data_IF_428729866218
#
_entry.id   IF_428729866218
#
_cell.length_a   1.000
_cell.length_b   1.000
_cell.length_c   1.000
_cell.angle_alpha   90.00
_cell.angle_beta   90.00
_cell.angle_gamma   90.00
#
_symmetry.space_group_name_H-M   'P 1'
#
loop_
_entity.id
_entity.type
_entity.pdbx_description
1 polymer ?
2 non-polymer ?
3 water ?
#
# COMPACT_ATOMS: atom_id res chain seq x y z
N UNK A 1 -12.54 -19.10 7.60
CA UNK A 1 -13.18 -17.87 7.05
C UNK A 1 -12.75 -16.62 7.83
N UNK A 2 -12.60 -15.51 7.12
CA UNK A 2 -12.25 -14.26 7.78
C UNK A 2 -13.54 -13.80 8.46
N UNK A 3 -13.48 -13.57 9.76
CA UNK A 3 -14.66 -13.12 10.49
C UNK A 3 -15.09 -11.77 9.95
N UNK A 4 -16.35 -11.42 10.18
CA UNK A 4 -16.88 -10.13 9.75
C UNK A 4 -16.15 -8.98 10.47
N UNK A 5 -15.83 -9.18 11.75
CA UNK A 5 -15.13 -8.15 12.53
C UNK A 5 -13.75 -7.87 11.98
N UNK A 6 -13.04 -8.96 11.65
CA UNK A 6 -11.70 -8.84 11.10
C UNK A 6 -11.71 -8.25 9.69
N UNK A 7 -12.72 -8.59 8.91
CA UNK A 7 -12.84 -8.05 7.56
C UNK A 7 -13.04 -6.53 7.67
N UNK A 8 -13.90 -6.11 8.58
CA UNK A 8 -14.14 -4.69 8.77
C UNK A 8 -12.86 -3.96 9.12
N UNK A 9 -12.06 -4.51 10.03
CA UNK A 9 -10.78 -3.91 10.42
C UNK A 9 -9.83 -3.80 9.22
N UNK A 10 -9.69 -4.88 8.46
CA UNK A 10 -8.84 -4.86 7.28
C UNK A 10 -9.32 -3.84 6.22
N UNK A 11 -10.62 -3.78 5.98
CA UNK A 11 -11.11 -2.87 4.96
C UNK A 11 -11.30 -1.41 5.32
N UNK A 12 -11.53 -1.12 6.60
CA UNK A 12 -11.83 0.25 7.01
C UNK A 12 -11.08 0.95 8.12
N UNK A 13 -10.18 0.25 8.80
CA UNK A 13 -9.46 0.85 9.91
C UNK A 13 -8.01 1.18 9.61
N UNK A 14 -7.63 2.42 9.91
CA UNK A 14 -6.26 2.86 9.75
C UNK A 14 -6.05 3.99 10.74
N UNK A 15 -6.13 3.62 12.02
CA UNK A 15 -6.00 4.55 13.12
C UNK A 15 -4.68 5.31 13.12
N UNK A 16 -4.75 6.63 13.32
CA UNK A 16 -3.54 7.44 13.33
C UNK A 16 -3.78 8.89 12.98
N UNK A 17 -2.78 9.74 13.24
CA UNK A 17 -2.85 11.17 12.99
C UNK A 17 -2.53 11.60 11.56
N UNK A 18 -1.43 11.06 11.02
CA UNK A 18 -1.01 11.39 9.66
C UNK A 18 -0.95 10.13 8.79
N UNK A 19 -2.13 9.59 8.41
CA UNK A 19 -2.21 8.39 7.57
C UNK A 19 -1.68 8.58 6.14
N UNK A 20 -1.89 9.78 5.59
CA UNK A 20 -1.44 10.11 4.23
C UNK A 20 -0.01 10.68 4.18
N UNK A 21 0.71 10.59 5.29
CA UNK A 21 2.08 11.08 5.42
C UNK A 21 3.05 10.33 4.49
N UNK A 22 3.93 11.08 3.83
CA UNK A 22 4.88 10.45 2.91
C UNK A 22 5.91 9.54 3.62
N UNK A 23 6.08 9.70 4.93
CA UNK A 23 7.01 8.84 5.66
C UNK A 23 6.38 7.44 5.80
N UNK A 24 5.14 7.31 5.32
CA UNK A 24 4.42 6.04 5.33
C UNK A 24 4.60 5.29 4.01
N UNK A 25 5.17 5.98 3.01
CA UNK A 25 5.35 5.42 1.67
C UNK A 25 5.82 3.96 1.66
N UNK A 26 6.92 3.68 2.33
CA UNK A 26 7.43 2.33 2.39
C UNK A 26 6.48 1.34 3.07
N UNK A 27 5.83 1.75 4.15
CA UNK A 27 4.91 0.88 4.86
C UNK A 27 3.80 0.42 3.93
N UNK A 28 3.25 1.36 3.17
CA UNK A 28 2.18 1.04 2.25
C UNK A 28 2.66 0.29 1.01
N UNK A 29 3.76 0.75 0.40
CA UNK A 29 4.28 0.07 -0.78
C UNK A 29 4.78 -1.34 -0.47
N UNK A 30 5.50 -1.50 0.63
CA UNK A 30 6.01 -2.83 1.00
C UNK A 30 4.88 -3.81 1.19
N UNK A 31 3.74 -3.31 1.64
CA UNK A 31 2.55 -4.12 1.85
C UNK A 31 1.84 -4.38 0.50
N UNK A 32 1.58 -3.30 -0.25
CA UNK A 32 0.93 -3.37 -1.56
C UNK A 32 1.68 -4.34 -2.47
N UNK A 33 2.99 -4.11 -2.58
CA UNK A 33 3.86 -4.93 -3.41
C UNK A 33 4.17 -6.33 -2.87
N UNK A 34 3.43 -6.76 -1.85
CA UNK A 34 3.52 -8.09 -1.26
C UNK A 34 4.87 -8.55 -0.71
N UNK A 35 5.56 -7.65 -0.03
CA UNK A 35 6.83 -7.99 0.56
C UNK A 35 6.77 -8.02 2.10
N UNK A 36 5.55 -8.16 2.63
CA UNK A 36 5.35 -8.24 4.09
C UNK A 36 4.49 -9.46 4.45
N UNK A 37 4.54 -10.48 3.59
CA UNK A 37 3.76 -11.69 3.82
C UNK A 37 4.70 -12.77 4.34
N UNK A 38 4.38 -13.37 5.48
CA UNK A 38 5.23 -14.40 6.05
C UNK A 38 6.30 -13.80 6.93
N UNK A 39 6.98 -12.78 6.43
CA UNK A 39 8.02 -12.08 7.17
C UNK A 39 8.14 -10.66 6.62
N UNK A 40 8.89 -9.80 7.32
CA UNK A 40 9.09 -8.45 6.85
C UNK A 40 10.38 -8.44 6.06
N UNK A 41 10.30 -8.17 4.76
CA UNK A 41 11.54 -8.11 3.99
C UNK A 41 12.28 -6.94 4.62
N UNK A 42 13.49 -7.20 5.15
CA UNK A 42 14.31 -6.17 5.80
C UNK A 42 14.71 -4.92 5.02
N UNK A 43 15.12 -5.08 3.77
CA UNK A 43 15.52 -3.95 2.94
C UNK A 43 14.98 -4.11 1.54
N UNK A 44 14.60 -3.01 0.91
CA UNK A 44 14.06 -3.06 -0.43
C UNK A 44 14.13 -1.67 -1.02
N UNK A 45 14.59 -1.58 -2.26
CA UNK A 45 14.70 -0.30 -2.94
C UNK A 45 13.64 -0.19 -4.05
N UNK A 46 13.08 1.00 -4.22
CA UNK A 46 12.12 1.29 -5.29
C UNK A 46 12.80 2.33 -6.15
N UNK A 47 12.79 2.11 -7.45
CA UNK A 47 13.41 3.02 -8.40
C UNK A 47 12.32 3.86 -9.05
N UNK A 48 12.48 5.17 -9.02
CA UNK A 48 11.49 6.04 -9.60
C UNK A 48 11.86 6.52 -10.99
N UNK A 49 12.57 5.68 -11.74
CA UNK A 49 12.97 6.03 -13.10
C UNK A 49 12.16 5.25 -14.12
N UNK A 50 12.21 5.71 -15.37
CA UNK A 50 11.51 5.05 -16.47
C UNK A 50 12.02 3.61 -16.58
N UNK A 51 11.13 2.67 -16.92
CA UNK A 51 11.53 1.27 -17.07
C UNK A 51 12.53 1.13 -18.23
N UNK A 52 12.50 2.08 -19.16
CA UNK A 52 13.41 2.08 -20.31
C UNK A 52 14.83 2.36 -19.81
N UNK A 53 14.96 3.31 -18.88
CA UNK A 53 16.25 3.67 -18.29
C UNK A 53 16.83 2.57 -17.40
N UNK A 54 15.97 1.87 -16.68
CA UNK A 54 16.44 0.80 -15.81
C UNK A 54 16.88 -0.40 -16.65
N UNK A 55 16.15 -0.71 -17.72
CA UNK A 55 16.53 -1.83 -18.59
C UNK A 55 17.86 -1.55 -19.28
N UNK A 56 18.11 -0.28 -19.59
CA UNK A 56 19.33 0.10 -20.27
C UNK A 56 20.58 -0.23 -19.43
N UNK A 57 20.42 -0.29 -18.11
CA UNK A 57 21.54 -0.61 -17.21
C UNK A 57 22.17 -1.97 -17.57
N UNK A 58 21.39 -2.87 -18.13
CA UNK A 58 21.89 -4.20 -18.52
C UNK A 58 22.91 -4.20 -19.66
N UNK A 59 23.21 -3.03 -20.19
CA UNK A 59 24.21 -2.93 -21.26
C UNK A 59 25.19 -1.82 -20.86
N UNK A 60 25.26 -1.56 -19.55
CA UNK A 60 26.15 -0.53 -19.04
C UNK A 60 27.40 -1.07 -18.33
N UNK A 61 27.79 -0.53 -17.17
CA UNK A 61 29.01 -1.03 -16.52
C UNK A 61 28.93 -2.37 -15.81
N UNK A 62 29.75 -3.31 -16.24
CA UNK A 62 29.77 -4.65 -15.65
C UNK A 62 30.51 -4.68 -14.30
N UNK A 63 29.93 -5.37 -13.31
CA UNK A 63 30.53 -5.49 -11.98
C UNK A 63 30.13 -6.83 -11.36
N UNK A 64 30.87 -7.26 -10.35
CA UNK A 64 30.58 -8.53 -9.68
C UNK A 64 29.44 -8.30 -8.69
N UNK A 65 28.53 -9.26 -8.59
CA UNK A 65 27.44 -9.15 -7.63
C UNK A 65 28.03 -9.42 -6.24
N UNK A 66 27.30 -9.07 -5.19
CA UNK A 66 27.73 -9.29 -3.81
C UNK A 66 27.87 -10.78 -3.48
N UNK A 67 27.06 -11.62 -4.12
CA UNK A 67 27.13 -13.06 -3.87
C UNK A 67 28.08 -13.84 -4.77
N UNK A 68 28.92 -13.13 -5.52
CA UNK A 68 29.88 -13.80 -6.37
C UNK A 68 29.42 -14.07 -7.80
N UNK A 69 28.15 -13.86 -8.09
CA UNK A 69 27.69 -14.09 -9.45
C UNK A 69 28.30 -13.02 -10.32
N UNK A 70 28.38 -13.29 -11.61
CA UNK A 70 29.02 -12.35 -12.50
C UNK A 70 28.11 -11.68 -13.51
N UNK A 71 26.81 -11.69 -13.25
CA UNK A 71 25.87 -11.07 -14.16
C UNK A 71 25.31 -9.75 -13.66
N UNK A 72 26.14 -8.95 -12.98
CA UNK A 72 25.69 -7.66 -12.48
C UNK A 72 26.22 -6.47 -13.26
N UNK A 73 25.45 -5.39 -13.24
CA UNK A 73 25.75 -4.15 -13.95
C UNK A 73 25.40 -2.94 -13.08
N UNK A 74 26.21 -1.90 -13.19
CA UNK A 74 26.02 -0.65 -12.45
C UNK A 74 25.60 0.47 -13.38
N UNK A 75 24.62 1.25 -12.97
CA UNK A 75 24.15 2.35 -13.78
C UNK A 75 25.23 3.41 -13.93
N UNK A 76 25.41 3.90 -15.14
CA UNK A 76 26.39 4.92 -15.41
C UNK A 76 26.04 6.24 -14.70
N UNK A 77 24.75 6.54 -14.61
CA UNK A 77 24.23 7.74 -13.96
C UNK A 77 23.47 7.42 -12.66
N UNK A 78 23.25 8.41 -11.82
CA UNK A 78 22.51 8.19 -10.59
C UNK A 78 21.01 8.13 -10.88
N UNK A 79 20.28 7.44 -10.03
CA UNK A 79 18.86 7.31 -10.19
C UNK A 79 18.13 7.65 -8.91
N UNK A 80 16.95 8.25 -9.05
CA UNK A 80 16.13 8.60 -7.91
C UNK A 80 15.50 7.31 -7.40
N UNK A 81 15.90 6.92 -6.20
CA UNK A 81 15.40 5.71 -5.57
C UNK A 81 14.88 5.98 -4.14
N UNK A 82 14.08 5.06 -3.65
CA UNK A 82 13.60 5.16 -2.29
C UNK A 82 14.09 3.93 -1.58
N UNK A 83 14.78 4.14 -0.47
CA UNK A 83 15.30 3.04 0.32
C UNK A 83 14.29 2.75 1.42
N UNK A 84 13.82 1.51 1.51
CA UNK A 84 12.91 1.15 2.56
C UNK A 84 13.65 0.21 3.48
N UNK A 85 13.80 0.62 4.75
CA UNK A 85 14.53 -0.20 5.71
C UNK A 85 13.73 -0.40 6.97
N UNK A 86 13.65 -1.65 7.41
CA UNK A 86 12.94 -2.04 8.64
C UNK A 86 13.45 -1.30 9.87
N UNK A 87 12.53 -0.80 10.69
CA UNK A 87 12.90 -0.08 11.90
C UNK A 87 13.20 -1.06 13.03
N UNK A 88 13.90 -0.60 14.06
CA UNK A 88 14.21 -1.46 15.19
C UNK A 88 12.93 -1.95 15.86
N UNK A 89 11.90 -1.13 15.80
CA UNK A 89 10.60 -1.44 16.37
C UNK A 89 9.77 -2.45 15.56
N UNK A 90 10.06 -2.57 14.26
CA UNK A 90 9.34 -3.49 13.39
C UNK A 90 9.37 -4.94 13.86
N UNK A 91 8.20 -5.58 13.89
CA UNK A 91 8.09 -6.96 14.31
C UNK A 91 6.88 -7.58 13.62
N UNK A 92 7.12 -8.59 12.79
CA UNK A 92 6.04 -9.26 12.05
C UNK A 92 4.92 -9.71 13.00
N UNK A 93 3.65 -9.59 12.57
CA UNK A 93 3.15 -9.09 11.29
C UNK A 93 3.05 -7.56 11.19
N UNK A 94 3.59 -6.86 12.18
CA UNK A 94 3.56 -5.40 12.16
C UNK A 94 4.91 -4.89 11.68
N UNK A 95 5.08 -4.88 10.36
CA UNK A 95 6.31 -4.44 9.71
C UNK A 95 6.33 -2.91 9.61
N UNK A 96 7.45 -2.32 9.98
CA UNK A 96 7.58 -0.87 9.94
C UNK A 96 8.87 -0.53 9.21
N UNK A 97 8.77 0.44 8.30
CA UNK A 97 9.91 0.83 7.51
C UNK A 97 10.21 2.29 7.59
N UNK A 98 11.48 2.63 7.43
CA UNK A 98 11.92 4.01 7.42
C UNK A 98 12.03 4.29 5.92
N UNK A 99 11.47 5.42 5.50
CA UNK A 99 11.52 5.79 4.10
C UNK A 99 12.65 6.80 3.87
N UNK A 100 13.56 6.50 2.96
CA UNK A 100 14.65 7.43 2.65
C UNK A 100 14.76 7.63 1.14
N UNK A 101 14.67 8.87 0.67
CA UNK A 101 14.78 9.16 -0.75
C UNK A 101 16.18 9.68 -1.03
N UNK A 102 16.86 9.04 -1.98
CA UNK A 102 18.24 9.41 -2.37
C UNK A 102 18.50 9.24 -3.86
N UNK A 103 19.62 9.77 -4.32
CA UNK A 103 20.00 9.65 -5.73
C UNK A 103 21.35 8.95 -5.73
N UNK A 104 21.33 7.66 -6.08
CA UNK A 104 22.53 6.84 -6.12
C UNK A 104 22.54 5.99 -7.38
N UNK A 105 23.70 5.41 -7.70
CA UNK A 105 23.84 4.51 -8.85
C UNK A 105 23.23 3.19 -8.37
N UNK A 106 22.63 2.43 -9.27
CA UNK A 106 22.07 1.16 -8.84
C UNK A 106 22.86 0.04 -9.49
N UNK A 107 22.81 -1.13 -8.86
CA UNK A 107 23.48 -2.32 -9.36
C UNK A 107 22.39 -3.37 -9.39
N UNK A 108 22.20 -3.97 -10.55
CA UNK A 108 21.18 -5.01 -10.70
C UNK A 108 21.79 -6.20 -11.42
N UNK A 109 21.21 -7.37 -11.24
CA UNK A 109 21.66 -8.54 -11.96
C UNK A 109 20.69 -8.66 -13.18
N UNK A 110 21.20 -8.95 -14.37
CA UNK A 110 20.34 -9.09 -15.55
C UNK A 110 20.33 -10.53 -16.00
N UNK A 111 19.21 -10.98 -16.53
CA UNK A 111 19.10 -12.35 -16.98
C UNK A 111 18.02 -12.54 -18.03
N UNK A 112 17.91 -13.75 -18.56
CA UNK A 112 16.92 -14.05 -19.57
C UNK A 112 17.26 -13.50 -20.94
N UNK A 113 16.34 -13.65 -21.90
CA UNK A 113 16.53 -13.14 -23.25
C UNK A 113 15.23 -12.58 -23.82
N UNK A 114 15.15 -11.27 -24.11
CA UNK A 114 16.18 -10.24 -23.96
C UNK A 114 16.69 -10.13 -22.53
N UNK A 115 17.87 -9.56 -22.37
CA UNK A 115 18.47 -9.43 -21.05
C UNK A 115 17.83 -8.28 -20.26
N UNK A 116 17.19 -8.61 -19.15
CA UNK A 116 16.53 -7.58 -18.34
C UNK A 116 16.85 -7.73 -16.85
N UNK A 117 16.62 -6.67 -16.03
CA UNK A 117 16.93 -6.76 -14.61
C UNK A 117 16.10 -7.83 -13.92
N UNK A 118 16.75 -8.69 -13.14
CA UNK A 118 16.04 -9.74 -12.43
C UNK A 118 16.30 -9.76 -10.92
N UNK A 119 17.10 -8.82 -10.44
CA UNK A 119 17.45 -8.74 -9.03
C UNK A 119 18.12 -7.40 -8.78
N UNK A 120 17.84 -6.79 -7.63
CA UNK A 120 18.47 -5.52 -7.28
C UNK A 120 19.62 -5.92 -6.35
N UNK A 121 20.83 -5.52 -6.68
CA UNK A 121 21.98 -5.90 -5.88
C UNK A 121 22.40 -4.87 -4.85
N UNK A 122 22.56 -3.62 -5.27
CA UNK A 122 23.01 -2.59 -4.36
C UNK A 122 22.89 -1.22 -4.99
N UNK A 123 23.23 -0.20 -4.23
CA UNK A 123 23.20 1.17 -4.72
C UNK A 123 24.50 1.76 -4.24
N UNK A 124 25.16 2.53 -5.10
CA UNK A 124 26.44 3.10 -4.76
C UNK A 124 26.55 4.59 -5.15
N UNK B 1 3.70 -19.46 -11.72
CA UNK B 1 5.10 -18.98 -11.57
C UNK B 1 5.33 -17.63 -12.24
N UNK B 2 5.47 -16.61 -11.41
CA UNK B 2 5.71 -15.24 -11.86
C UNK B 2 7.11 -15.18 -12.48
N UNK B 3 7.26 -14.48 -13.59
CA UNK B 3 8.57 -14.41 -14.21
C UNK B 3 9.52 -13.54 -13.41
N UNK B 4 10.82 -13.81 -13.54
CA UNK B 4 11.85 -13.05 -12.84
C UNK B 4 11.72 -11.56 -13.20
N UNK B 5 11.55 -11.26 -14.49
CA UNK B 5 11.40 -9.87 -14.93
C UNK B 5 10.20 -9.18 -14.27
N UNK B 6 9.08 -9.90 -14.18
CA UNK B 6 7.86 -9.36 -13.59
C UNK B 6 8.05 -9.19 -12.09
N UNK B 7 8.75 -10.15 -11.48
CA UNK B 7 9.03 -10.10 -10.05
C UNK B 7 9.87 -8.87 -9.72
N UNK B 8 10.81 -8.54 -10.60
CA UNK B 8 11.65 -7.36 -10.40
C UNK B 8 10.83 -6.05 -10.49
N UNK B 9 9.90 -5.98 -11.44
CA UNK B 9 9.06 -4.78 -11.60
C UNK B 9 8.17 -4.57 -10.38
N UNK B 10 7.54 -5.65 -9.91
CA UNK B 10 6.67 -5.58 -8.74
C UNK B 10 7.42 -5.18 -7.46
N UNK B 11 8.60 -5.75 -7.28
CA UNK B 11 9.37 -5.47 -6.08
C UNK B 11 10.22 -4.20 -6.11
N UNK B 12 10.66 -3.76 -7.28
CA UNK B 12 11.53 -2.60 -7.34
C UNK B 12 11.15 -1.40 -8.22
N UNK B 13 10.08 -1.49 -9.00
CA UNK B 13 9.72 -0.38 -9.87
C UNK B 13 8.51 0.46 -9.43
N UNK B 14 8.71 1.77 -9.39
CA UNK B 14 7.65 2.71 -9.07
C UNK B 14 7.84 3.97 -9.90
N UNK B 15 7.75 3.79 -11.21
CA UNK B 15 7.89 4.85 -12.18
C UNK B 15 6.66 5.72 -12.10
N UNK B 16 6.87 7.02 -12.24
CA UNK B 16 5.72 7.91 -12.19
C UNK B 16 4.77 7.90 -11.01
N UNK B 17 5.37 7.94 -9.83
CA UNK B 17 4.65 7.96 -8.59
C UNK B 17 5.66 8.61 -7.66
N UNK B 18 5.29 9.74 -7.09
CA UNK B 18 6.19 10.43 -6.18
C UNK B 18 5.93 9.98 -4.76
N UNK B 19 7.00 9.59 -4.05
CA UNK B 19 6.91 9.14 -2.66
C UNK B 19 6.37 10.26 -1.79
N UNK B 20 6.62 11.50 -2.21
CA UNK B 20 6.15 12.67 -1.47
C UNK B 20 4.85 13.15 -2.06
N UNK B 21 3.80 12.35 -1.92
CA UNK B 21 2.49 12.69 -2.46
C UNK B 21 1.37 12.17 -1.58
N UNK B 22 0.55 13.09 -1.07
CA UNK B 22 -0.56 12.72 -0.20
C UNK B 22 -1.76 12.17 -0.97
N UNK B 23 -1.89 12.55 -2.23
CA UNK B 23 -2.99 12.13 -3.08
C UNK B 23 -2.95 10.63 -3.41
N UNK B 24 -1.79 10.02 -3.24
CA UNK B 24 -1.61 8.61 -3.56
C UNK B 24 -2.10 7.59 -2.54
N UNK B 25 -2.44 8.08 -1.36
CA UNK B 25 -2.91 7.25 -0.28
C UNK B 25 -3.90 6.15 -0.65
N UNK B 26 -5.03 6.55 -1.22
CA UNK B 26 -6.04 5.56 -1.59
C UNK B 26 -5.53 4.43 -2.49
N UNK B 27 -4.76 4.77 -3.52
CA UNK B 27 -4.22 3.79 -4.44
C UNK B 27 -3.39 2.73 -3.72
N UNK B 28 -2.48 3.16 -2.86
CA UNK B 28 -1.63 2.24 -2.11
C UNK B 28 -2.42 1.47 -1.04
N UNK B 29 -3.27 2.18 -0.30
CA UNK B 29 -4.06 1.55 0.76
C UNK B 29 -5.04 0.51 0.21
N UNK B 30 -5.73 0.85 -0.88
CA UNK B 30 -6.69 -0.06 -1.51
C UNK B 30 -5.97 -1.32 -1.98
N UNK B 31 -4.73 -1.14 -2.45
CA UNK B 31 -3.90 -2.25 -2.91
C UNK B 31 -3.43 -3.05 -1.71
N UNK B 32 -2.82 -2.38 -0.73
CA UNK B 32 -2.32 -3.05 0.47
C UNK B 32 -3.37 -3.85 1.23
N UNK B 33 -4.58 -3.29 1.31
CA UNK B 33 -5.68 -3.92 2.05
C UNK B 33 -6.50 -4.94 1.27
N UNK B 34 -5.94 -5.39 0.16
CA UNK B 34 -6.54 -6.41 -0.70
C UNK B 34 -7.89 -6.10 -1.32
N UNK B 35 -8.13 -4.85 -1.72
CA UNK B 35 -9.42 -4.50 -2.33
C UNK B 35 -9.36 -4.22 -3.83
N UNK B 36 -8.28 -4.64 -4.47
CA UNK B 36 -8.12 -4.44 -5.90
C UNK B 36 -7.79 -5.77 -6.62
N UNK B 37 -8.18 -6.87 -6.00
CA UNK B 37 -7.93 -8.20 -6.55
C UNK B 37 -9.23 -8.71 -7.14
N UNK B 38 -9.17 -9.20 -8.38
CA UNK B 38 -10.37 -9.68 -9.04
C UNK B 38 -11.02 -8.52 -9.78
N UNK B 39 -11.11 -7.37 -9.11
CA UNK B 39 -11.64 -6.13 -9.67
C UNK B 39 -11.43 -4.98 -8.69
N UNK B 40 -11.68 -3.75 -9.15
CA UNK B 40 -11.51 -2.59 -8.30
C UNK B 40 -12.74 -2.35 -7.41
N UNK B 41 -12.51 -2.21 -6.10
CA UNK B 41 -13.64 -1.93 -5.21
C UNK B 41 -13.95 -0.46 -5.54
N UNK B 42 -15.17 -0.18 -6.00
CA UNK B 42 -15.66 1.15 -6.37
C UNK B 42 -15.42 2.26 -5.35
N UNK B 43 -15.90 2.02 -4.14
CA UNK B 43 -15.84 2.98 -3.05
C UNK B 43 -15.40 2.29 -1.76
N UNK B 44 -14.64 3.00 -0.93
CA UNK B 44 -14.22 2.45 0.35
C UNK B 44 -13.73 3.54 1.27
N UNK B 45 -14.19 3.52 2.51
CA UNK B 45 -13.80 4.51 3.50
C UNK B 45 -12.81 3.95 4.50
N UNK B 46 -11.81 4.75 4.86
CA UNK B 46 -10.84 4.38 5.87
C UNK B 46 -11.08 5.31 7.05
N UNK B 47 -11.15 4.76 8.25
CA UNK B 47 -11.39 5.55 9.46
C UNK B 47 -10.09 5.70 10.25
N UNK B 48 -9.76 6.94 10.60
CA UNK B 48 -8.52 7.21 11.31
C UNK B 48 -8.60 7.32 12.83
N UNK B 49 -9.84 7.27 13.36
CA UNK B 49 -10.06 7.34 14.80
C UNK B 49 -9.61 6.00 15.41
N UNK B 50 -9.57 5.91 16.74
CA UNK B 50 -9.14 4.69 17.42
C UNK B 50 -10.15 3.58 17.24
N UNK B 51 -9.69 2.34 17.35
CA UNK B 51 -10.61 1.22 17.21
C UNK B 51 -11.70 1.32 18.27
N UNK B 52 -11.32 1.70 19.49
CA UNK B 52 -12.26 1.87 20.62
C UNK B 52 -13.40 2.85 20.29
N UNK B 53 -13.07 3.99 19.71
CA UNK B 53 -14.08 4.99 19.33
C UNK B 53 -15.02 4.46 18.22
N UNK B 54 -14.51 3.63 17.32
CA UNK B 54 -15.34 3.10 16.24
C UNK B 54 -16.29 2.02 16.77
N UNK B 55 -15.76 1.15 17.63
CA UNK B 55 -16.54 0.08 18.24
C UNK B 55 -17.70 0.64 19.07
N UNK B 56 -17.45 1.79 19.69
CA UNK B 56 -18.44 2.45 20.52
C UNK B 56 -19.64 2.95 19.71
N UNK B 57 -19.46 3.13 18.40
CA UNK B 57 -20.58 3.60 17.56
C UNK B 57 -21.72 2.60 17.61
N UNK B 58 -21.41 1.33 17.85
CA UNK B 58 -22.44 0.31 17.96
C UNK B 58 -23.39 0.51 19.14
N UNK B 59 -23.06 1.43 20.05
CA UNK B 59 -23.92 1.68 21.19
C UNK B 59 -24.52 3.09 21.11
N UNK B 60 -24.43 3.69 19.92
CA UNK B 60 -24.95 5.03 19.73
C UNK B 60 -26.28 5.08 19.01
N UNK B 61 -26.44 6.08 18.15
CA UNK B 61 -27.68 6.30 17.43
C UNK B 61 -28.11 5.25 16.40
N UNK B 62 -29.18 4.53 16.73
CA UNK B 62 -29.77 3.50 15.87
C UNK B 62 -30.43 4.12 14.64
N UNK B 63 -30.01 3.72 13.44
CA UNK B 63 -30.61 4.22 12.19
C UNK B 63 -30.83 3.03 11.25
N UNK B 64 -31.57 3.24 10.15
CA UNK B 64 -31.80 2.17 9.17
C UNK B 64 -30.66 2.18 8.14
N UNK B 65 -30.23 1.00 7.72
CA UNK B 65 -29.18 0.87 6.73
C UNK B 65 -29.75 1.25 5.36
N UNK B 66 -28.86 1.54 4.41
CA UNK B 66 -29.28 1.89 3.06
C UNK B 66 -30.05 0.75 2.44
N UNK B 67 -29.69 -0.47 2.81
CA UNK B 67 -30.31 -1.67 2.27
C UNK B 67 -31.59 -2.11 2.99
N UNK B 68 -32.12 -1.28 3.87
CA UNK B 68 -33.34 -1.67 4.56
C UNK B 68 -33.13 -2.43 5.85
N UNK B 69 -31.93 -2.97 6.07
CA UNK B 69 -31.65 -3.71 7.31
C UNK B 69 -31.72 -2.74 8.50
N UNK B 70 -31.94 -3.27 9.69
CA UNK B 70 -32.08 -2.40 10.85
C UNK B 70 -30.96 -2.38 11.90
N UNK B 71 -29.81 -2.98 11.61
CA UNK B 71 -28.70 -3.00 12.57
C UNK B 71 -27.64 -1.93 12.34
N UNK B 72 -28.05 -0.77 11.85
CA UNK B 72 -27.11 0.33 11.60
C UNK B 72 -27.13 1.39 12.70
N UNK B 73 -25.95 1.95 12.96
CA UNK B 73 -25.73 2.97 13.99
C UNK B 73 -24.92 4.13 13.42
N UNK B 74 -25.26 5.35 13.84
CA UNK B 74 -24.59 6.56 13.42
C UNK B 74 -23.79 7.17 14.58
N UNK B 75 -22.57 7.63 14.30
CA UNK B 75 -21.73 8.24 15.33
C UNK B 75 -22.29 9.59 15.81
N UNK B 76 -22.14 9.85 17.10
CA UNK B 76 -22.60 11.10 17.68
C UNK B 76 -21.78 12.29 17.20
N UNK B 77 -20.50 12.05 16.93
CA UNK B 77 -19.61 13.11 16.46
C UNK B 77 -19.02 12.82 15.07
N UNK B 78 -18.40 13.85 14.49
CA UNK B 78 -17.73 13.65 13.22
C UNK B 78 -16.44 12.90 13.54
N UNK B 79 -15.97 12.15 12.56
CA UNK B 79 -14.74 11.37 12.70
C UNK B 79 -13.84 11.67 11.52
N UNK B 80 -12.54 11.50 11.71
CA UNK B 80 -11.57 11.73 10.64
C UNK B 80 -11.52 10.46 9.80
N UNK B 81 -11.91 10.57 8.54
CA UNK B 81 -11.93 9.42 7.64
C UNK B 81 -11.37 9.83 6.28
N UNK B 82 -11.03 8.83 5.48
CA UNK B 82 -10.56 9.09 4.12
C UNK B 82 -11.50 8.37 3.19
N UNK B 83 -12.08 9.14 2.26
CA UNK B 83 -13.03 8.64 1.26
C UNK B 83 -12.22 8.31 0.01
N UNK B 84 -12.31 7.06 -0.44
CA UNK B 84 -11.61 6.59 -1.64
C UNK B 84 -12.62 6.19 -2.70
N UNK B 85 -12.51 6.82 -3.87
CA UNK B 85 -13.40 6.55 -5.00
C UNK B 85 -12.69 6.44 -6.33
N UNK B 86 -13.07 5.45 -7.12
CA UNK B 86 -12.50 5.26 -8.45
C UNK B 86 -12.60 6.51 -9.28
N UNK B 87 -11.57 6.75 -10.07
CA UNK B 87 -11.54 7.89 -10.96
C UNK B 87 -12.22 7.44 -12.25
N UNK B 88 -12.38 8.36 -13.20
CA UNK B 88 -13.00 7.99 -14.46
C UNK B 88 -12.05 7.11 -15.24
N UNK B 89 -10.77 7.44 -15.21
CA UNK B 89 -9.74 6.69 -15.89
C UNK B 89 -9.35 5.36 -15.21
N UNK B 90 -10.07 4.98 -14.16
CA UNK B 90 -9.77 3.73 -13.47
C UNK B 90 -10.21 2.54 -14.33
N UNK B 91 -9.30 1.59 -14.54
CA UNK B 91 -9.62 0.42 -15.35
C UNK B 91 -8.85 -0.77 -14.78
N UNK B 92 -9.57 -1.80 -14.34
CA UNK B 92 -8.92 -3.00 -13.80
C UNK B 92 -7.96 -3.59 -14.86
N UNK B 93 -6.76 -4.04 -14.44
CA UNK B 93 -6.21 -4.06 -13.08
C UNK B 93 -5.48 -2.77 -12.69
N UNK B 94 -5.64 -1.71 -13.48
CA UNK B 94 -5.03 -0.43 -13.15
C UNK B 94 -6.04 0.42 -12.36
N UNK B 95 -6.33 0.00 -11.12
CA UNK B 95 -7.30 0.72 -10.31
C UNK B 95 -6.74 2.08 -9.89
N UNK B 96 -7.55 3.12 -10.03
CA UNK B 96 -7.11 4.46 -9.66
C UNK B 96 -8.17 5.09 -8.77
N UNK B 97 -7.74 5.64 -7.65
CA UNK B 97 -8.66 6.27 -6.71
C UNK B 97 -8.34 7.73 -6.46
N UNK B 98 -9.37 8.49 -6.14
CA UNK B 98 -9.21 9.88 -5.79
C UNK B 98 -9.28 9.83 -4.26
N UNK B 99 -8.37 10.53 -3.59
CA UNK B 99 -8.31 10.57 -2.12
C UNK B 99 -8.86 11.88 -1.61
N UNK B 100 -9.85 11.80 -0.74
CA UNK B 100 -10.47 12.99 -0.16
C UNK B 100 -10.50 12.86 1.35
N UNK B 101 -9.85 13.78 2.03
CA UNK B 101 -9.83 13.79 3.49
C UNK B 101 -11.09 14.50 3.95
N UNK B 102 -11.89 13.82 4.78
CA UNK B 102 -13.14 14.38 5.26
C UNK B 102 -13.38 14.16 6.75
N UNK B 103 -14.30 14.97 7.29
CA UNK B 103 -14.70 14.87 8.68
C UNK B 103 -16.23 14.81 8.72
N UNK B 104 -16.76 13.59 8.83
CA UNK B 104 -18.21 13.36 8.83
C UNK B 104 -18.63 12.26 9.83
N UNK B 105 -19.93 12.15 10.06
CA UNK B 105 -20.43 11.12 10.95
C UNK B 105 -20.42 9.86 10.13
N UNK B 106 -20.07 8.72 10.74
CA UNK B 106 -20.08 7.47 9.99
C UNK B 106 -21.28 6.62 10.40
N UNK B 107 -21.74 5.78 9.48
CA UNK B 107 -22.83 4.89 9.78
C UNK B 107 -22.31 3.50 9.50
N UNK B 108 -22.39 2.63 10.50
CA UNK B 108 -21.91 1.25 10.38
C UNK B 108 -22.98 0.25 10.79
N UNK B 109 -22.86 -0.97 10.27
CA UNK B 109 -23.77 -2.04 10.66
C UNK B 109 -22.98 -2.80 11.72
N UNK B 110 -23.66 -3.21 12.78
CA UNK B 110 -23.01 -3.95 13.86
C UNK B 110 -23.64 -5.32 14.01
N UNK B 111 -22.83 -6.29 14.37
CA UNK B 111 -23.34 -7.64 14.54
C UNK B 111 -22.38 -8.37 15.44
N UNK B 112 -22.70 -9.63 15.76
CA UNK B 112 -21.87 -10.43 16.64
C UNK B 112 -22.18 -10.19 18.12
N UNK B 113 -21.62 -11.03 18.98
CA UNK B 113 -21.83 -10.88 20.42
C UNK B 113 -20.45 -11.04 21.04
N UNK B 114 -19.84 -9.93 21.49
CA UNK B 114 -20.34 -8.55 21.50
C UNK B 114 -20.59 -7.96 20.11
N UNK B 115 -21.47 -6.97 20.06
CA UNK B 115 -21.82 -6.26 18.82
C UNK B 115 -20.65 -5.37 18.39
N UNK B 116 -20.00 -5.72 17.28
CA UNK B 116 -18.87 -4.94 16.76
C UNK B 116 -19.20 -4.52 15.32
N UNK B 117 -18.50 -3.51 14.77
CA UNK B 117 -18.76 -3.07 13.40
C UNK B 117 -18.38 -4.16 12.36
N UNK B 118 -19.31 -4.47 11.45
CA UNK B 118 -19.08 -5.49 10.43
C UNK B 118 -19.31 -5.01 8.98
N UNK B 119 -19.67 -3.74 8.80
CA UNK B 119 -19.91 -3.19 7.46
C UNK B 119 -19.98 -1.69 7.55
N UNK B 120 -19.39 -0.99 6.57
CA UNK B 120 -19.45 0.46 6.56
C UNK B 120 -20.61 0.86 5.64
N UNK B 121 -21.54 1.64 6.16
CA UNK B 121 -22.72 2.03 5.41
C UNK B 121 -22.65 3.37 4.70
N UNK B 122 -22.28 4.42 5.41
CA UNK B 122 -22.20 5.74 4.79
C UNK B 122 -21.62 6.75 5.75
N UNK B 123 -21.20 7.89 5.22
CA UNK B 123 -20.70 8.99 6.03
C UNK B 123 -21.64 10.13 5.73
N UNK B 124 -22.05 10.88 6.76
CA UNK B 124 -23.01 11.96 6.57
C UNK B 124 -22.70 13.25 7.36
X LIG C 1 15.53 -9.34 -4.94
X LIG C 1 14.18 -9.88 -5.02
X LIG C 1 15.96 -8.28 -5.88
X LIG C 1 19.42 -9.22 -1.55
X LIG C 1 18.09 -9.56 -1.06
X LIG C 1 17.09 -8.52 -1.51
X LIG C 1 17.45 -7.26 -0.92
X LIG C 1 17.01 -8.29 -3.02
X LIG C 1 15.72 -8.74 -3.48
X LIG C 1 16.82 -6.77 -3.18
X LIG C 1 16.99 -6.23 -1.76
X LIG C 1 17.80 -5.03 -1.59
X LIG C 1 17.29 -3.83 -2.09
X LIG C 1 17.98 -2.69 -1.87
X LIG C 1 19.15 -2.73 -1.26
X LIG C 1 19.71 -3.95 -0.77
X LIG C 1 19.00 -5.06 -0.96
X LIG C 1 16.22 -3.85 -2.73
X LIG C 1 19.80 -1.58 -1.10
X LIG C 1 16.51 -10.59 -5.04
X LIG C 1 15.91 -11.91 -5.10
X LIG C 1 16.95 -13.03 -5.03
X LIG C 1 17.62 -13.19 -6.31
X LIG C 1 18.11 -12.91 -4.06
X LIG C 1 17.72 -13.15 -2.72
X LIG C 1 19.04 -14.01 -4.56
X LIG C 1 18.78 -13.98 -6.07
X LIG C 1 19.90 -13.43 -6.86
X LIG C 1 21.07 -12.88 -6.38
X LIG C 1 21.92 -12.57 -7.32
X LIG C 1 21.25 -12.91 -8.50
X LIG C 1 21.63 -12.83 -9.84
X LIG C 1 22.81 -12.38 -10.25
X LIG C 1 20.72 -13.24 -10.77
X LIG C 1 19.54 -13.70 -10.35
X LIG C 1 19.08 -13.84 -9.12
X LIG C 1 19.99 -13.42 -8.23
X LIG D 1 -18.27 -3.48 3.39
X LIG D 1 -17.71 -2.56 4.41
X LIG D 1 -17.78 -4.86 3.27
X LIG D 1 -21.47 -1.53 0.08
X LIG D 1 -20.26 -2.03 -0.51
X LIG D 1 -19.05 -1.46 0.17
X LIG D 1 -19.00 -0.03 -0.03
X LIG D 1 -19.02 -1.65 1.69
X LIG D 1 -18.13 -2.71 2.01
X LIG D 1 -18.28 -0.41 2.21
X LIG D 1 -18.24 0.52 1.01
X LIG D 1 -18.60 1.92 1.26
X LIG D 1 -17.70 2.69 2.02
X LIG D 1 -17.94 3.99 2.19
X LIG D 1 -19.02 4.55 1.66
X LIG D 1 -19.99 3.80 0.92
X LIG D 1 -19.73 2.49 0.75
X LIG D 1 -16.73 2.13 2.53
X LIG D 1 -19.20 5.86 1.85
X LIG D 1 -19.83 -3.56 3.67
X LIG D 1 -20.73 -4.05 2.67
X LIG D 1 -20.90 -5.55 2.82
X LIG D 1 -21.13 -5.87 4.23
X LIG D 1 -22.10 -6.11 2.09
X LIG D 1 -21.78 -6.46 0.74
X LIG D 1 -22.46 -7.34 2.93
X LIG D 1 -22.19 -6.82 4.34
X LIG D 1 -23.34 -6.11 4.91
X LIG D 1 -24.15 -5.19 4.27
X LIG D 1 -25.12 -4.73 5.02
X LIG D 1 -24.94 -5.40 6.24
X LIG D 1 -25.64 -5.34 7.45
X LIG D 1 -26.70 -4.56 7.67
X LIG D 1 -25.20 -6.12 8.45
X LIG D 1 -24.13 -6.90 8.24
X LIG D 1 -23.39 -7.04 7.15
X LIG D 1 -23.85 -6.25 6.16
#
# INVERSE_FOLDING_TARGET
KESAAAKFERQHMDSGNSPSSSSNYCNLMMCCRKMTQGKCKPVNTFVHESLADVKAVCSQKKVTCKNGQTNCYQSKSTMRITDCRETGSSKYPNCAYKTTQVEKHIIVACGGKPSVPVHFDASV
KESAAAKFERQHMDSGNSPSSSSNYCNLMMCCRKMTQGKCKPVNTFVHESLADVKAVCSQKKVTCKNGQTNCYQSKSTMRITDCRETGSSKYPNCAYKTTQVEKHIIVACGGKPSVPVHFDASV
CPA P O1P O2P O5D C5X C4X O4D C3X O3D C2X C1X N1C CC2 N3C CC4 CC5 CC6 O2C N4C O5B C5B C4B O4B C3B O3B C2B C1B N9A C8A N7A C5A C6A N6A N1A C2A N3A C4A
CPA P O1P O2P O5D C5X C4X O4D C3X O3D C2X C1X N1C CC2 N3C CC4 CC5 CC6 O2C N4C O5B C5B C4B O4B C3B O3B C2B C1B N9A C8A N7A C5A C6A N6A N1A C2A N3A C4A
#
